data_IF_028485935574
#
_entry.id   IF_028485935574
#
_cell.length_a   1.000
_cell.length_b   1.000
_cell.length_c   1.000
_cell.angle_alpha   90.00
_cell.angle_beta   90.00
_cell.angle_gamma   90.00
#
_symmetry.space_group_name_H-M   'P 1'
#
loop_
_entity.id
_entity.type
_entity.pdbx_description
1 polymer ?
#
# COMPACT_ATOMS: atom_id res chain seq x y z
N UNK A 1 -35.82 8.52 -58.81
CA UNK A 1 -34.61 9.41 -58.48
C UNK A 1 -34.17 9.42 -57.26
N UNK A 2 -32.87 8.86 -57.56
CA UNK A 2 -32.82 7.88 -56.08
C UNK A 2 -31.59 8.62 -55.66
N UNK A 3 -31.33 9.77 -55.23
CA UNK A 3 -30.54 10.45 -54.83
C UNK A 3 -29.57 10.21 -53.43
N UNK A 4 -28.47 10.86 -52.90
CA UNK A 4 -27.66 10.40 -52.34
C UNK A 4 -27.68 10.41 -51.09
N UNK A 5 -28.60 10.17 -50.38
CA UNK A 5 -29.15 11.09 -49.33
C UNK A 5 -29.41 9.38 -47.99
N UNK A 6 -29.30 8.20 -48.86
CA UNK A 6 -28.96 6.78 -48.09
C UNK A 6 -27.05 7.22 -47.63
N UNK A 7 -26.55 6.98 -48.57
CA UNK A 7 -25.13 7.24 -48.03
C UNK A 7 -24.77 8.30 -47.06
N UNK A 8 -25.35 9.64 -47.25
CA UNK A 8 -24.87 10.31 -46.30
C UNK A 8 -25.03 9.83 -44.52
N UNK A 9 -26.26 9.67 -44.10
CA UNK A 9 -25.85 8.93 -42.74
C UNK A 9 -25.31 8.12 -42.34
N UNK A 10 -24.97 6.92 -43.53
CA UNK A 10 -24.16 5.91 -43.49
C UNK A 10 -22.13 6.29 -43.08
N UNK A 11 -21.86 7.61 -44.06
CA UNK A 11 -20.43 8.08 -43.87
C UNK A 11 -20.53 8.45 -42.78
N UNK A 12 -21.74 9.29 -41.95
CA UNK A 12 -21.08 10.21 -40.24
C UNK A 12 -21.38 8.97 -39.55
N UNK A 13 -22.11 8.21 -39.59
CA UNK A 13 -21.85 6.88 -38.79
C UNK A 13 -20.40 6.00 -38.86
N UNK A 14 -20.28 5.63 -39.83
CA UNK A 14 -18.82 5.42 -40.50
C UNK A 14 -17.98 6.10 -39.41
N UNK A 15 -17.70 7.81 -39.87
CA UNK A 15 -16.99 8.73 -39.60
C UNK A 15 -16.95 8.48 -38.07
N UNK A 16 -17.81 8.75 -37.03
CA UNK A 16 -18.32 8.67 -35.95
C UNK A 16 -17.27 7.37 -35.40
N UNK A 17 -17.52 6.29 -35.81
CA UNK A 17 -17.46 4.98 -35.73
C UNK A 17 -15.45 4.56 -35.93
N UNK A 18 -15.00 5.39 -36.79
CA UNK A 18 -13.69 5.39 -37.01
C UNK A 18 -13.24 6.68 -36.03
N UNK A 19 -13.93 7.35 -36.32
CA UNK A 19 -13.25 8.64 -34.84
C UNK A 19 -13.32 8.00 -33.49
N UNK A 20 -13.68 6.89 -32.97
CA UNK A 20 -14.10 6.31 -31.66
C UNK A 20 -12.62 5.50 -31.80
N UNK A 21 -12.70 4.33 -32.88
CA UNK A 21 -11.61 3.78 -33.15
C UNK A 21 -10.33 4.00 -32.95
N UNK A 22 -9.94 5.43 -33.36
CA UNK A 22 -8.82 6.53 -33.10
C UNK A 22 -8.59 6.88 -32.04
N UNK A 23 -9.62 7.45 -31.55
CA UNK A 23 -9.60 8.14 -30.17
C UNK A 23 -9.81 6.99 -28.91
N UNK A 24 -10.19 5.95 -28.85
CA UNK A 24 -9.97 5.00 -27.57
C UNK A 24 -8.65 4.78 -27.49
N UNK A 25 -7.91 4.16 -28.48
CA UNK A 25 -6.49 3.44 -28.32
C UNK A 25 -5.46 4.72 -28.00
N UNK A 26 -5.51 5.71 -28.56
CA UNK A 26 -4.44 7.27 -28.64
C UNK A 26 -4.33 7.86 -27.09
N UNK A 27 -5.51 7.47 -26.63
CA UNK A 27 -5.69 8.42 -25.15
C UNK A 27 -5.37 6.77 -24.19
N UNK A 28 -5.54 6.00 -24.15
CA UNK A 28 -4.93 4.64 -23.52
C UNK A 28 -3.11 4.64 -23.49
N UNK A 29 -2.83 4.77 -24.65
CA UNK A 29 -1.19 5.05 -25.02
C UNK A 29 -0.47 5.85 -24.42
N UNK A 30 -0.94 7.07 -23.96
CA UNK A 30 -0.64 8.48 -22.90
C UNK A 30 -0.40 8.08 -21.86
N UNK A 31 -1.36 7.02 -21.22
CA UNK A 31 -0.78 6.43 -19.73
C UNK A 31 -0.18 5.71 -19.70
N UNK A 32 0.56 5.26 -20.54
CA UNK A 32 1.60 3.83 -20.77
C UNK A 32 2.64 4.37 -20.59
N UNK A 33 2.81 5.50 -21.67
CA UNK A 33 4.17 6.26 -21.75
C UNK A 33 4.75 6.53 -20.59
N UNK A 34 3.97 7.03 -19.05
CA UNK A 34 4.62 7.24 -18.06
C UNK A 34 5.08 5.77 -17.31
N UNK A 35 4.40 4.82 -17.35
CA UNK A 35 5.10 3.52 -16.64
C UNK A 35 6.15 3.19 -17.55
N UNK A 36 6.18 3.00 -19.12
CA UNK A 36 7.16 2.49 -19.66
C UNK A 36 8.34 3.81 -19.74
N UNK A 37 8.27 5.18 -19.47
CA UNK A 37 9.28 5.82 -19.13
C UNK A 37 10.23 5.44 -17.87
N UNK A 38 9.15 5.00 -16.83
CA UNK A 38 10.03 4.66 -15.62
C UNK A 38 10.86 3.04 -15.55
N UNK A 39 9.98 2.32 -16.66
CA UNK A 39 10.71 1.04 -16.90
C UNK A 39 11.92 0.98 -17.82
N UNK A 40 12.00 1.97 -18.24
CA UNK A 40 13.31 2.54 -19.24
C UNK A 40 14.26 2.77 -18.60
N UNK A 41 14.25 4.29 -17.66
CA UNK A 41 15.19 4.43 -16.51
C UNK A 41 15.76 3.67 -15.77
N UNK A 42 14.68 2.10 -14.86
CA UNK A 42 15.05 1.26 -14.21
C UNK A 42 15.84 0.58 -15.09
N UNK A 43 15.60 0.08 -16.32
CA UNK A 43 16.77 -0.35 -17.30
C UNK A 43 17.88 -0.37 -17.40
N UNK A 44 17.77 1.09 -18.19
CA UNK A 44 19.06 1.91 -18.08
C UNK A 44 19.62 2.17 -16.55
N UNK A 45 19.38 2.03 -15.56
CA UNK A 45 20.33 2.38 -14.66
C UNK A 45 20.50 0.75 -14.13
N UNK A 46 19.93 -0.19 -14.58
CA UNK A 46 19.98 -1.77 -14.06
C UNK A 46 21.34 -1.98 -14.69
N UNK A 47 21.10 -1.69 -16.51
CA UNK A 47 22.60 -1.94 -17.34
C UNK A 47 23.42 -1.26 -16.60
N UNK A 48 23.70 0.33 -16.42
CA UNK A 48 24.88 1.26 -15.91
C UNK A 48 25.44 0.53 -14.60
N UNK A 49 24.53 -0.18 -13.58
CA UNK A 49 25.12 -0.69 -12.71
C UNK A 49 25.86 -1.94 -12.91
N UNK A 50 24.74 -2.68 -13.62
CA UNK A 50 25.87 -4.07 -14.37
C UNK A 50 27.02 -3.66 -15.08
N UNK A 51 27.00 -2.31 -15.88
CA UNK A 51 28.06 -2.16 -15.95
C UNK A 51 29.42 -1.76 -14.87
N UNK A 52 29.07 -1.16 -14.37
CA UNK A 52 29.79 -0.45 -13.04
C UNK A 52 30.02 -1.68 -12.20
N UNK A 53 29.17 -2.91 -12.00
CA UNK A 53 29.77 -4.35 -11.34
C UNK A 53 30.71 -5.06 -12.01
N UNK A 54 31.09 -4.86 -13.58
CA UNK A 54 31.81 -5.52 -14.23
C UNK A 54 33.44 -5.35 -14.35
N UNK A 55 33.65 -4.11 -13.39
CA UNK A 55 34.92 -4.07 -13.28
C UNK A 55 35.78 -4.68 -12.25
N UNK A 56 35.76 -6.31 -12.94
CA UNK A 56 37.19 -7.27 -11.72
C UNK A 56 36.99 -7.08 -10.95
N UNK A 57 36.92 -7.86 -9.67
CA UNK A 57 37.44 -8.10 -8.17
C UNK A 57 38.83 -8.96 -8.70
N UNK A 58 39.95 -8.62 -8.39
CA UNK A 58 41.37 -9.37 -8.34
C UNK A 58 41.34 -10.65 -7.90
N UNK A 59 41.95 -11.48 -9.09
CA UNK A 59 42.21 -12.91 -9.10
C UNK A 59 43.56 -12.66 -8.49
N UNK A 60 43.64 -13.01 -7.14
CA UNK A 60 44.59 -13.63 -5.99
C UNK A 60 43.70 -14.84 -4.99
N UNK A 61 44.05 -16.05 -5.29
CA UNK A 61 44.42 -16.81 -4.51
C UNK A 61 43.20 -17.63 -4.12
N UNK A 62 42.64 -19.02 -4.96
CA UNK A 62 41.67 -19.96 -5.15
C UNK A 62 42.32 -21.16 -5.49
N UNK A 63 43.25 -22.12 -5.27
CA UNK A 63 43.44 -23.44 -5.31
C UNK A 63 43.74 -24.39 -4.62
N UNK A 64 43.30 -23.96 -3.06
CA UNK A 64 42.88 -24.80 -2.67
C UNK A 64 41.60 -24.80 -1.45
N UNK A 65 40.46 -23.71 -1.71
CA UNK A 65 39.59 -24.22 -1.70
C UNK A 65 38.45 -24.06 -3.22
N UNK A 66 38.68 -24.37 -3.99
CA UNK A 66 38.06 -24.37 -5.04
C UNK A 66 36.80 -25.37 -4.54
N UNK A 67 36.95 -27.02 -4.32
CA UNK A 67 36.03 -27.49 -3.88
C UNK A 67 35.39 -27.26 -2.59
N UNK A 68 35.64 -27.19 -1.87
CA UNK A 68 34.91 -26.01 -0.13
C UNK A 68 34.48 -24.40 -0.96
N UNK A 69 34.63 -23.64 -1.10
CA UNK A 69 34.14 -22.59 -1.99
C UNK A 69 32.87 -22.99 -3.31
N UNK A 70 32.75 -24.45 -3.64
CA UNK A 70 31.67 -24.53 -4.61
C UNK A 70 30.51 -24.93 -3.61
N UNK A 71 30.87 -25.84 -2.81
CA UNK A 71 29.74 -26.10 -1.59
C UNK A 71 29.68 -25.11 -0.71
N UNK A 72 29.97 -24.19 -0.23
CA UNK A 72 29.73 -22.54 0.24
C UNK A 72 29.16 -21.79 -0.49
N UNK A 73 29.61 -21.79 -2.14
CA UNK A 73 28.96 -20.90 -3.27
C UNK A 73 27.42 -21.36 -3.07
N UNK A 74 27.76 -23.18 -3.11
CA UNK A 74 25.94 -23.56 -3.59
C UNK A 74 24.90 -23.13 -2.89
N UNK A 75 25.60 -23.23 -1.38
CA UNK A 75 24.73 -23.24 0.12
C UNK A 75 24.11 -21.47 -0.04
N UNK A 76 25.39 -20.56 -0.58
CA UNK A 76 24.71 -19.17 -0.82
C UNK A 76 23.78 -19.02 -1.56
N UNK A 77 24.10 -19.42 -2.67
CA UNK A 77 22.70 -19.33 -3.69
C UNK A 77 21.60 -20.00 -3.05
N UNK A 78 21.60 -21.18 -2.86
CA UNK A 78 20.43 -21.49 -2.24
C UNK A 78 19.36 -20.47 -0.89
N UNK A 79 20.22 -20.40 -0.11
CA UNK A 79 20.03 -18.79 0.71
C UNK A 79 19.52 -17.41 0.43
N UNK A 80 20.24 -17.37 -0.66
CA UNK A 80 19.25 -15.88 -1.59
C UNK A 80 18.52 -16.15 -2.45
N UNK A 81 18.00 -17.68 -3.08
CA UNK A 81 16.76 -17.82 -3.65
C UNK A 81 15.81 -17.88 -2.82
N UNK A 82 15.97 -18.37 -1.59
CA UNK A 82 15.18 -18.45 -0.35
C UNK A 82 14.67 -17.28 -0.27
N UNK A 83 15.77 -16.07 0.28
CA UNK A 83 15.79 -15.09 0.26
C UNK A 83 14.98 -14.34 -0.89
N UNK A 84 15.25 -14.17 -1.47
CA UNK A 84 14.51 -13.92 -2.96
C UNK A 84 13.08 -14.14 -3.19
N UNK A 85 12.91 -15.76 -2.68
CA UNK A 85 11.57 -15.90 -3.03
C UNK A 85 10.51 -15.39 -1.49
N UNK A 86 11.74 -15.54 -0.38
CA UNK A 86 10.55 -14.72 0.59
C UNK A 86 10.38 -13.17 0.92
N UNK A 87 11.32 -12.57 -0.31
CA UNK A 87 10.89 -11.37 -0.85
C UNK A 87 9.82 -10.92 -1.70
N UNK A 88 9.90 -11.76 -2.81
CA UNK A 88 8.73 -12.38 -3.83
C UNK A 88 7.32 -12.54 -3.35
N UNK A 89 7.11 -13.56 -2.25
CA UNK A 89 5.99 -13.58 -1.08
C UNK A 89 5.69 -11.75 -0.40
N UNK A 90 6.57 -11.45 -0.17
CA UNK A 90 6.60 -10.40 1.00
C UNK A 90 6.04 -9.36 0.03
N UNK A 91 6.44 -9.28 -1.17
CA UNK A 91 6.10 -8.22 -2.38
C UNK A 91 4.63 -8.39 -2.92
N UNK A 92 4.67 -9.65 -2.89
CA UNK A 92 3.36 -10.01 -3.38
C UNK A 92 1.71 -10.04 -2.79
N UNK A 93 2.38 -10.19 -1.14
CA UNK A 93 1.49 -9.64 -0.10
C UNK A 93 0.90 -8.41 0.32
N UNK A 94 2.00 -7.66 0.32
CA UNK A 94 1.55 -5.93 0.18
C UNK A 94 1.14 -5.40 -0.71
N UNK A 95 1.32 -6.00 -2.56
CA UNK A 95 0.47 -6.21 -3.39
C UNK A 95 -0.52 -6.36 -2.90
N UNK A 96 -1.01 -7.79 -2.60
CA UNK A 96 -1.92 -7.85 -2.27
C UNK A 96 -2.94 -7.19 -1.11
N UNK A 97 -2.32 -6.45 0.01
CA UNK A 97 -3.23 -5.78 1.09
C UNK A 97 -3.16 -4.29 -0.14
N UNK A 98 -2.60 -3.52 -0.76
CA UNK A 98 -2.65 -2.45 -1.54
C UNK A 98 -3.58 -2.72 -2.27
N UNK A 99 -3.84 -4.19 -3.36
CA UNK A 99 -5.11 -4.12 -4.18
C UNK A 99 -5.89 -4.63 -3.02
N UNK A 100 -6.01 -5.12 -1.87
CA UNK A 100 -7.51 -5.12 -1.00
C UNK A 100 -7.52 -3.64 -0.92
N UNK A 101 -6.95 -2.84 -0.42
CA UNK A 101 -7.25 -1.61 -0.39
C UNK A 101 -8.62 -1.00 -1.21
N UNK A 102 -9.67 -1.11 -0.10
CA UNK A 102 -11.34 -0.94 -0.70
C UNK A 102 -11.13 0.56 -1.36
N UNK A 103 -10.23 1.68 -0.79
CA UNK A 103 -10.03 3.19 -1.30
C UNK A 103 -9.74 3.31 -2.83
N UNK A 104 -8.68 2.53 -3.00
CA UNK A 104 -7.79 2.69 -4.44
C UNK A 104 -8.76 1.12 -5.64
N UNK A 105 -9.42 0.19 -4.86
CA UNK A 105 -10.45 -0.44 -5.50
C UNK A 105 -11.84 0.50 -6.07
N UNK A 106 -12.04 1.58 -5.10
CA UNK A 106 -13.23 2.34 -5.45
C UNK A 106 -12.45 3.16 -6.65
N UNK A 107 -11.50 3.72 -6.39
CA UNK A 107 -10.73 4.72 -7.27
C UNK A 107 -10.78 4.55 -8.80
N UNK A 108 -10.52 3.17 -8.92
CA UNK A 108 -10.13 2.55 -10.11
C UNK A 108 -11.67 1.93 -11.12
N UNK A 109 -12.01 1.58 -10.18
CA UNK A 109 -13.52 1.13 -10.48
C UNK A 109 -14.82 2.33 -10.84
N UNK A 110 -14.39 3.41 -10.49
CA UNK A 110 -14.97 4.37 -10.78
C UNK A 110 -14.71 5.25 -11.97
N UNK A 111 -13.35 5.06 -11.68
CA UNK A 111 -12.84 5.39 -13.83
C UNK A 111 -12.90 4.54 -14.45
N UNK A 112 -13.39 3.08 -14.44
CA UNK A 112 -13.12 2.59 -15.66
C UNK A 112 -15.02 3.03 -15.65
N UNK A 113 -15.77 2.78 -15.11
CA UNK A 113 -17.23 2.90 -15.01
C UNK A 113 -17.60 4.27 -15.95
N UNK A 114 -16.92 5.47 -15.79
CA UNK A 114 -16.99 6.82 -16.28
C UNK A 114 -16.65 6.87 -17.28
N UNK A 115 -15.88 6.13 -17.76
CA UNK A 115 -15.15 5.93 -19.64
C UNK A 115 -16.01 4.44 -20.01
N UNK A 116 -17.08 3.74 -19.33
CA UNK A 116 -17.99 3.02 -19.69
C UNK A 116 -19.01 3.83 -20.19
N UNK A 117 -19.50 4.50 -19.57
CA UNK A 117 -20.59 5.42 -19.33
C UNK A 117 -20.71 6.51 -20.19
N UNK A 118 -19.51 7.11 -20.70
CA UNK A 118 -19.32 8.03 -21.55
C UNK A 118 -18.90 7.53 -23.07
N UNK A 119 -18.79 6.39 -23.14
CA UNK A 119 -18.48 5.74 -24.66
C UNK A 119 -19.84 5.15 -24.86
N UNK A 120 -20.98 4.87 -23.76
CA UNK A 120 -22.28 4.74 -23.90
C UNK A 120 -23.22 5.56 -24.47
N UNK A 121 -22.42 6.92 -23.81
CA UNK A 121 -23.62 7.85 -24.01
C UNK A 121 -23.15 8.18 -25.82
N UNK A 122 -22.37 8.20 -26.09
CA UNK A 122 -21.35 8.95 -26.95
C UNK A 122 -22.13 8.17 -28.32
N UNK A 123 -22.34 6.26 -28.07
CA UNK A 123 -22.33 5.38 -29.39
C UNK A 123 -23.97 5.53 -28.80
N UNK A 124 -24.86 6.08 -27.99
CA UNK A 124 -25.87 6.12 -27.91
C UNK A 124 -26.55 7.61 -28.66
N UNK A 125 -25.74 8.28 -28.45
CA UNK A 125 -26.24 9.87 -29.19
C UNK A 125 -26.06 9.26 -30.92
N UNK A 126 -25.04 9.04 -31.42
CA UNK A 126 -24.98 8.28 -32.81
C UNK A 126 -26.72 7.54 -33.40
N UNK A 127 -26.81 6.53 -32.42
CA UNK A 127 -27.98 5.80 -32.58
C UNK A 127 -29.33 6.80 -32.62
N UNK A 128 -29.32 7.80 -31.52
CA UNK A 128 -30.46 8.36 -31.74
C UNK A 128 -30.33 9.52 -32.72
N UNK A 129 -29.31 10.17 -33.74
CA UNK A 129 -29.21 10.96 -34.62
C UNK A 129 -29.58 9.95 -35.70
N UNK A 130 -28.98 8.71 -35.94
CA UNK A 130 -29.59 7.73 -37.05
C UNK A 130 -31.07 7.65 -36.54
N UNK A 131 -31.60 7.15 -35.62
CA UNK A 131 -33.04 7.08 -35.05
C UNK A 131 -33.38 8.35 -36.20
N UNK A 132 -33.63 9.54 -35.61
CA UNK A 132 -33.76 11.22 -36.27
C UNK A 132 -33.93 10.83 -37.93
N UNK A 133 -32.90 10.47 -38.21
CA UNK A 133 -32.95 10.52 -39.64
C UNK A 133 -33.65 9.22 -40.38
N UNK A 134 -33.99 8.11 -39.68
CA UNK A 134 -34.34 6.98 -40.40
C UNK A 134 -36.23 7.73 -40.05
N UNK A 135 -36.65 8.56 -38.99
CA UNK A 135 -38.35 8.95 -38.74
C UNK A 135 -38.30 9.74 -40.02
N UNK A 136 -37.64 10.39 -40.54
CA UNK A 136 -37.52 11.21 -41.64
C UNK A 136 -37.89 10.93 -43.14
N UNK A 137 -36.26 9.85 -43.49
CA UNK A 137 -36.19 8.84 -44.17
C UNK A 137 -37.66 7.89 -44.71
N UNK A 138 -37.89 7.35 -43.72
CA UNK A 138 -38.46 5.61 -43.57
C UNK A 138 -39.49 6.13 -42.33
N UNK A 139 -40.47 6.87 -41.73
CA UNK A 139 -41.34 6.94 -41.68
C UNK A 139 -41.10 6.17 -39.92
N UNK A 140 -39.98 5.22 -39.56
CA UNK A 140 -40.00 4.75 -38.19
C UNK A 140 -39.35 5.38 -37.14
N UNK A 141 -39.72 5.39 -36.35
CA UNK A 141 -39.45 5.90 -34.30
C UNK A 141 -38.20 5.32 -34.02
N UNK A 142 -38.44 3.57 -34.16
CA UNK A 142 -38.09 2.30 -33.01
C UNK A 142 -36.32 2.86 -32.91
N UNK A 143 -35.32 3.18 -33.77
CA UNK A 143 -34.01 3.97 -33.70
C UNK A 143 -33.78 4.54 -32.56
N UNK A 144 -34.27 5.62 -32.80
CA UNK A 144 -34.87 6.82 -32.21
C UNK A 144 -35.34 6.64 -30.40
N UNK A 145 -35.74 6.01 -30.03
CA UNK A 145 -36.66 5.26 -29.32
C UNK A 145 -35.04 4.64 -28.00
N UNK A 146 -34.79 3.88 -29.05
CA UNK A 146 -33.90 2.80 -28.34
C UNK A 146 -32.36 3.68 -28.08
N UNK A 147 -32.04 4.78 -29.27
CA UNK A 147 -30.80 5.21 -28.84
C UNK A 147 -30.94 6.35 -27.80
N UNK A 148 -32.25 7.25 -27.64
CA UNK A 148 -32.85 7.88 -26.58
C UNK A 148 -32.77 7.21 -25.13
N UNK A 149 -33.27 6.05 -24.96
CA UNK A 149 -33.15 5.36 -23.87
C UNK A 149 -31.65 5.13 -23.30
N UNK A 150 -30.95 4.89 -24.39
CA UNK A 150 -29.46 4.79 -24.30
C UNK A 150 -28.82 5.55 -23.40
N UNK A 151 -29.15 6.87 -24.33
CA UNK A 151 -28.23 8.29 -23.64
C UNK A 151 -28.90 8.72 -22.55
N UNK A 152 -30.09 8.82 -21.98
CA UNK A 152 -30.63 8.99 -21.18
C UNK A 152 -30.57 8.30 -19.42
N UNK A 153 -29.60 6.55 -19.93
CA UNK A 153 -29.10 5.92 -18.85
C UNK A 153 -27.82 6.30 -18.80
N UNK A 154 -27.32 6.48 -19.76
CA UNK A 154 -25.88 6.63 -19.61
C UNK A 154 -25.73 8.09 -19.16
N UNK A 155 -26.25 9.08 -19.23
CA UNK A 155 -26.84 10.61 -18.49
C UNK A 155 -27.13 10.64 -17.14
N UNK A 156 -27.75 9.84 -16.80
CA UNK A 156 -28.25 9.60 -15.06
C UNK A 156 -27.04 9.22 -14.12
N UNK A 157 -26.81 7.80 -15.31
CA UNK A 157 -24.99 7.31 -14.50
C UNK A 157 -24.04 8.50 -14.25
N UNK A 158 -23.97 9.32 -15.41
CA UNK A 158 -22.76 10.16 -15.42
C UNK A 158 -23.01 11.08 -14.44
N UNK A 159 -24.44 11.82 -14.41
CA UNK A 159 -24.43 12.68 -13.71
C UNK A 159 -24.78 12.44 -12.33
N UNK A 160 -25.08 11.35 -11.68
CA UNK A 160 -25.36 10.71 -10.08
C UNK A 160 -23.47 10.54 -9.80
N UNK A 161 -22.66 10.04 -10.97
CA UNK A 161 -21.39 9.98 -10.79
C UNK A 161 -20.62 11.69 -10.00
N UNK A 162 -21.43 13.18 -11.32
CA UNK A 162 -20.81 14.14 -10.82
C UNK A 162 -21.21 14.40 -9.66
N UNK A 163 -22.16 14.62 -8.84
CA UNK A 163 -22.53 14.69 -8.17
C UNK A 163 -21.90 13.83 -6.51
N UNK A 164 -21.50 12.80 -6.96
CA UNK A 164 -20.77 12.18 -5.73
C UNK A 164 -19.60 12.37 -5.73
N UNK A 165 -18.85 12.94 -6.55
CA UNK A 165 -17.27 13.33 -6.95
C UNK A 165 -17.76 14.82 -6.56
N UNK A 166 -18.51 15.84 -6.74
CA UNK A 166 -18.77 17.37 -5.86
C UNK A 166 -18.58 16.96 -4.43
N UNK A 167 -19.69 16.29 -4.24
CA UNK A 167 -20.18 15.66 -2.48
C UNK A 167 -18.55 15.59 -1.96
N UNK A 168 -17.45 14.63 -2.56
CA UNK A 168 -16.85 14.41 -1.65
C UNK A 168 -15.27 15.27 -2.37
N UNK A 169 -15.76 16.38 -2.94
CA UNK A 169 -14.99 17.34 -3.27
C UNK A 169 -14.97 18.25 -2.19
N UNK A 170 -16.34 18.81 -1.81
CA UNK A 170 -16.92 20.01 -0.98
C UNK A 170 -16.53 19.08 0.48
N UNK A 171 -16.49 17.92 0.71
CA UNK A 171 -16.22 17.21 2.13
C UNK A 171 -14.90 17.52 2.58
N UNK A 172 -14.29 17.04 1.44
CA UNK A 172 -12.49 17.16 1.70
C UNK A 172 -11.97 18.66 1.49
N UNK A 173 -12.75 19.46 1.26
CA UNK A 173 -12.47 21.10 1.81
C UNK A 173 -12.59 21.48 3.09
N UNK A 174 -11.43 20.88 3.47
CA UNK A 174 -11.33 21.34 5.08
C UNK A 174 -10.61 22.98 4.93
N UNK A 175 -11.80 23.80 5.57
CA UNK A 175 -12.13 25.09 5.62
C UNK A 175 -10.78 25.73 6.28
N UNK A 176 -10.21 26.39 5.11
CA UNK A 176 -8.15 27.26 5.58
C UNK A 176 -9.05 28.18 6.44
N UNK A 177 -8.25 27.84 7.77
CA UNK A 177 -8.40 28.80 8.64
C UNK A 177 -8.19 30.45 7.81
N UNK A 178 -8.58 31.34 8.31
CA UNK A 178 -8.36 32.94 7.66
C UNK A 178 -6.78 32.47 8.04
N UNK A 179 -6.09 33.23 7.02
CA UNK A 179 -5.08 33.07 7.06
C UNK A 179 -4.51 34.67 8.19
N UNK A 180 -4.17 34.51 8.99
CA UNK A 180 -4.01 35.98 9.99
C UNK A 180 -2.64 36.45 9.22
N UNK A 181 -2.86 37.57 9.16
CA UNK A 181 -1.70 38.36 8.42
C UNK A 181 -0.44 38.60 9.46
N UNK A 182 0.28 38.15 8.85
CA UNK A 182 1.75 37.98 9.33
C UNK A 182 2.55 39.32 9.55
N UNK A 183 1.88 40.22 10.49
CA UNK A 183 2.75 41.89 10.52
C UNK A 183 4.73 40.98 11.04
N UNK A 184 5.11 41.50 9.62
CA UNK A 184 6.46 41.62 10.16
C UNK A 184 6.49 42.95 11.33
N UNK A 185 7.73 42.60 12.87
CA UNK A 185 7.97 43.74 13.41
C UNK A 185 9.07 44.47 12.73
N UNK A 186 9.03 45.78 13.32
CA UNK A 186 9.95 46.88 12.68
C UNK A 186 11.06 46.40 13.22
N UNK A 187 11.63 46.01 11.91
CA UNK A 187 13.12 46.19 11.88
C UNK A 187 13.76 47.61 12.65
N UNK A 188 14.29 47.26 14.19
CA UNK A 188 15.15 47.88 14.86
C UNK A 188 16.52 48.08 13.99
N UNK A 189 17.08 49.35 14.15
CA UNK A 189 18.86 49.44 13.99
C UNK A 189 19.28 48.67 14.67
N UNK A 190 20.19 47.17 13.90
CA UNK A 190 20.82 46.69 15.38
C UNK A 190 21.90 47.02 15.24
N UNK A 191 22.58 47.99 14.67
CA UNK A 191 23.89 48.02 15.09
C UNK A 191 24.85 47.68 14.19
N UNK A 192 26.35 47.53 14.17
CA UNK A 192 27.07 46.82 12.95
C UNK A 192 26.98 45.38 12.88
N UNK A 193 27.16 44.66 12.56
CA UNK A 193 26.89 43.34 11.96
C UNK A 193 28.22 42.70 12.91
N UNK A 194 27.82 42.16 13.74
CA UNK A 194 28.93 40.93 14.55
C UNK A 194 28.72 40.09 14.12
N UNK A 195 29.54 39.25 13.28
CA UNK A 195 29.28 37.47 13.09
C UNK A 195 28.97 37.02 14.61
N UNK A 196 28.21 36.26 15.00
CA UNK A 196 27.66 35.29 15.78
C UNK A 196 27.30 33.71 15.24
N UNK A 197 27.88 32.60 15.68
CA UNK A 197 27.21 31.73 15.16
C UNK A 197 25.90 30.92 15.77
N UNK A 198 24.87 31.33 14.82
CA UNK A 198 24.02 31.01 15.87
C UNK A 198 23.15 29.21 15.33
N UNK A 199 23.17 28.65 16.53
CA UNK A 199 22.66 27.16 16.81
C UNK A 199 21.24 27.34 15.14
N UNK A 200 21.51 25.90 14.77
CA UNK A 200 20.79 25.46 13.79
C UNK A 200 19.12 25.16 14.44
N UNK A 201 17.99 25.75 14.25
CA UNK A 201 17.14 25.82 14.95
C UNK A 201 17.06 23.98 15.02
N UNK A 202 16.03 23.88 15.63
CA UNK A 202 15.19 22.40 16.52
C UNK A 202 14.65 21.56 14.87
N UNK A 203 15.08 20.68 15.18
CA UNK A 203 14.20 19.63 14.01
C UNK A 203 12.40 20.22 14.78
N UNK A 204 11.36 20.10 13.80
CA UNK A 204 10.48 20.59 13.91
C UNK A 204 9.34 19.17 14.63
N UNK A 205 10.27 18.11 14.38
CA UNK A 205 9.46 16.47 15.14
C UNK A 205 9.85 16.71 16.69
N UNK A 206 10.85 17.52 17.26
CA UNK A 206 11.03 17.71 18.71
C UNK A 206 10.13 19.21 19.21
N UNK A 207 10.04 19.39 18.63
CA UNK A 207 9.14 21.32 18.95
C UNK A 207 7.64 20.70 19.47
N UNK A 208 7.58 20.52 20.77
CA UNK A 208 5.85 20.18 20.85
C UNK A 208 5.01 20.98 20.46
N UNK A 209 4.03 20.74 20.37
CA UNK A 209 2.76 21.30 19.31
C UNK A 209 3.21 21.49 18.25
N UNK A 210 4.34 21.28 17.31
CA UNK A 210 4.74 20.90 16.24
C UNK A 210 3.72 20.18 15.00
N UNK A 211 3.11 20.91 13.73
CA UNK A 211 2.50 19.50 12.73
C UNK A 211 3.49 18.67 12.87
N UNK A 212 4.54 18.47 12.59
CA UNK A 212 5.41 17.65 12.64
C UNK A 212 5.74 16.40 13.25
N UNK A 213 5.78 17.05 14.71
CA UNK A 213 5.50 16.18 15.46
C UNK A 213 4.37 15.68 15.72
N UNK A 214 2.73 16.21 15.80
CA UNK A 214 1.61 16.01 15.59
C UNK A 214 1.37 14.45 14.47
N UNK A 215 1.84 14.81 13.49
CA UNK A 215 2.17 13.81 12.25
C UNK A 215 2.75 12.60 12.37
N UNK A 216 4.21 12.72 13.01
CA UNK A 216 4.76 11.22 13.91
C UNK A 216 3.99 10.76 14.66
N UNK A 217 3.21 11.29 16.08
CA UNK A 217 2.61 10.81 17.02
C UNK A 217 1.43 10.08 16.54
N UNK A 218 0.73 10.34 15.17
CA UNK A 218 -0.27 9.67 14.08
C UNK A 218 0.66 7.91 13.94
N UNK A 219 1.52 8.76 13.41
CA UNK A 219 2.21 7.20 12.48
C UNK A 219 2.61 6.43 13.41
N UNK A 220 3.40 7.03 14.84
CA UNK A 220 3.78 6.12 15.61
C UNK A 220 2.13 5.17 16.42
N UNK A 221 1.25 5.59 16.96
CA UNK A 221 0.23 5.39 17.07
C UNK A 221 -1.00 4.66 15.82
N UNK A 222 -0.37 4.40 14.71
CA UNK A 222 -0.84 3.56 13.81
C UNK A 222 -0.01 2.30 13.88
N UNK A 223 1.27 2.47 14.12
CA UNK A 223 3.01 1.45 14.42
C UNK A 223 2.18 0.41 15.45
N UNK A 224 1.80 0.99 16.46
CA UNK A 224 1.78 0.64 17.46
C UNK A 224 0.48 -0.22 17.77
N UNK A 225 -0.89 0.22 17.24
CA UNK A 225 -1.68 -0.47 16.97
C UNK A 225 -1.34 -1.85 16.00
N UNK A 226 -0.42 -1.48 14.68
CA UNK A 226 -0.39 -2.65 13.69
C UNK A 226 0.40 -3.58 14.48
N UNK A 227 1.58 -3.73 15.52
CA UNK A 227 2.66 -4.12 16.24
C UNK A 227 1.30 -4.98 17.29
N UNK A 228 0.18 -4.23 17.79
CA UNK A 228 -0.48 -5.18 19.07
C UNK A 228 -1.91 -5.93 18.26
N UNK A 229 -1.99 -5.63 17.05
CA UNK A 229 -2.23 -6.45 16.45
C UNK A 229 -1.99 -7.86 15.61
N UNK A 230 -0.94 -7.71 15.51
CA UNK A 230 0.40 -8.53 15.62
C UNK A 230 0.71 -9.95 16.49
N UNK A 231 0.62 -9.04 17.65
CA UNK A 231 0.91 -10.22 19.04
C UNK A 231 -0.25 -10.81 19.36
N UNK A 232 -1.48 -10.33 19.35
CA UNK A 232 -2.96 -10.50 19.22
C UNK A 232 -2.99 -11.64 18.47
N UNK A 233 -2.78 -11.54 17.05
CA UNK A 233 -2.77 -13.00 16.17
C UNK A 233 -2.04 -14.16 16.31
N UNK A 234 -0.31 -13.50 16.84
CA UNK A 234 0.29 -14.24 17.33
C UNK A 234 0.20 -15.35 18.70
N UNK A 235 -0.87 -14.41 19.35
CA UNK A 235 -1.28 -15.39 20.77
C UNK A 235 -2.33 -15.98 19.91
N UNK A 236 -3.16 -15.38 19.84
CA UNK A 236 -4.16 -17.02 19.05
C UNK A 236 -4.00 -18.09 17.83
N UNK A 237 -2.70 -17.82 17.47
CA UNK A 237 -2.42 -18.85 17.54
C UNK A 237 -1.62 -19.64 18.02
N UNK A 238 -0.72 -19.24 18.92
CA UNK A 238 -0.15 -19.89 19.83
C UNK A 238 -1.35 -21.11 20.93
N UNK A 239 -2.51 -20.03 21.33
CA UNK A 239 -3.70 -20.98 21.84
C UNK A 239 -4.05 -21.88 20.87
N UNK A 240 -4.18 -21.91 19.73
CA UNK A 240 -4.53 -22.76 18.78
C UNK A 240 -3.23 -24.21 18.76
N UNK A 241 -2.74 -23.89 18.52
CA UNK A 241 -1.28 -24.60 18.46
C UNK A 241 -0.80 -25.57 19.94
N UNK A 242 -1.64 -24.48 21.23
CA UNK A 242 -1.01 -25.00 22.78
C UNK A 242 -1.38 -26.23 22.78
N UNK A 243 -0.59 -27.25 23.30
CA UNK A 243 -1.06 -28.71 23.49
C UNK A 243 -2.31 -28.71 24.79
N UNK A 244 -3.04 -30.06 25.25
CA UNK A 244 -4.03 -29.62 26.05
C UNK A 244 -3.58 -30.05 27.26
N UNK A 245 -4.09 -29.40 27.83
CA UNK A 245 -3.10 -28.68 29.42
C UNK A 245 -2.90 -29.83 30.35
N UNK A 246 -1.96 -30.75 30.63
CA UNK A 246 -1.61 -31.78 31.34
C UNK A 246 -2.37 -31.58 32.45
N UNK A 247 -3.06 -33.15 32.34
CA UNK A 247 -4.38 -33.69 33.28
C UNK A 247 -3.46 -33.91 34.75
N UNK A 248 -4.18 -32.50 35.81
CA UNK A 248 -3.71 -32.57 37.37
C UNK A 248 -3.86 -34.12 38.11
N UNK A 249 -2.73 -34.94 37.49
CA UNK A 249 -2.60 -36.15 38.43
C UNK A 249 -2.68 -35.91 39.56
N UNK A 250 -3.70 -36.16 40.28
CA UNK A 250 -4.07 -35.97 42.19
C UNK A 250 -2.25 -36.50 42.58
N UNK A 251 -2.00 -35.06 43.55
CA UNK A 251 -0.60 -35.50 43.98
C UNK A 251 -0.21 -36.66 44.54
N UNK A 252 0.62 -37.58 44.26
CA UNK A 252 0.76 -38.39 44.97
C UNK A 252 0.83 -38.53 46.28
N UNK A 253 0.14 -38.60 47.41
CA UNK A 253 0.13 -38.83 48.92
C UNK A 253 1.19 -39.43 49.31
N UNK A 254 2.37 -38.89 49.37
CA UNK A 254 3.68 -40.09 49.82
C UNK A 254 3.12 -39.76 51.26
N UNK A 255 3.33 -41.17 52.09
CA UNK A 255 3.56 -41.24 53.39
C UNK A 255 4.13 -40.18 53.97
N UNK A 256 5.19 -39.66 53.71
CA UNK A 256 5.72 -38.37 54.14
C UNK A 256 5.24 -37.52 53.87
N UNK A 257 4.42 -36.73 53.37
CA UNK A 257 3.93 -35.79 53.03
C UNK A 257 3.18 -35.48 54.67
N UNK A 258 2.82 -35.94 55.52
CA UNK A 258 2.02 -36.10 56.87
C UNK A 258 3.22 -35.78 58.10
N UNK A 259 4.67 -35.41 57.50
CA UNK A 259 5.56 -35.89 58.50
C UNK A 259 5.79 -34.63 58.36
N UNK A 260 5.02 -33.35 57.77
CA UNK A 260 5.39 -31.89 58.12
C UNK A 260 7.13 -31.74 57.34
N UNK A 261 6.51 -29.85 56.99
CA UNK A 261 8.10 -29.44 56.26
C UNK A 261 9.29 -29.28 57.27
N UNK A 262 10.26 -30.31 57.20
CA UNK A 262 11.45 -30.25 58.28
C UNK A 262 12.51 -29.40 57.92
N UNK A 263 12.90 -27.81 58.55
CA UNK A 263 13.42 -27.06 57.90
C UNK A 263 14.86 -27.10 57.99
N UNK A 264 15.66 -27.17 56.76
CA UNK A 264 17.04 -27.87 56.31
C UNK A 264 18.12 -27.07 57.17
N UNK A 265 17.74 -25.64 57.52
CA UNK A 265 18.15 -24.57 57.98
C UNK A 265 18.44 -25.27 60.13
N UNK A 266 17.15 -25.52 60.47
CA UNK A 266 17.25 -25.76 61.59
C UNK A 266 17.89 -27.63 62.34
N UNK A 267 17.47 -28.17 61.08
CA UNK A 267 18.93 -29.44 60.86
C UNK A 267 20.52 -28.88 60.73
N UNK A 268 20.84 -28.31 60.14
CA UNK A 268 22.09 -27.59 59.84
C UNK A 268 22.72 -26.97 61.83
N UNK A 269 21.34 -26.05 62.16
CA UNK A 269 21.79 -25.75 63.48
C UNK A 269 22.36 -27.01 64.43
N UNK A 270 20.86 -27.93 64.37
CA UNK A 270 21.29 -28.62 65.50
C UNK A 270 22.57 -29.52 65.39
N UNK A 271 22.78 -30.25 64.01
CA UNK A 271 24.13 -30.45 63.77
C UNK A 271 25.13 -29.97 64.63
N UNK A 272 25.12 -28.14 64.01
CA UNK A 272 26.65 -28.02 64.28
C UNK A 272 26.67 -27.54 65.93
N UNK A 273 25.60 -27.59 66.25
CA UNK A 273 25.55 -27.43 67.90
C UNK A 273 25.71 -29.22 68.48
N UNK A 274 25.64 -30.21 67.77
CA UNK A 274 26.22 -31.46 68.72
C UNK A 274 27.81 -31.42 68.23
N UNK A 275 28.02 -31.18 67.23
CA UNK A 275 29.52 -31.03 66.30
C UNK A 275 30.19 -30.30 67.86
N UNK A 276 30.04 -28.74 67.71
CA UNK A 276 30.52 -28.38 69.14
C UNK A 276 30.72 -28.50 70.60
N UNK A 277 29.80 -29.68 70.86
CA UNK A 277 29.82 -29.97 72.17
C UNK A 277 30.79 -31.31 71.89
N UNK A 278 30.80 -32.06 71.07
CA UNK A 278 31.80 -33.15 70.71
C UNK A 278 33.52 -32.48 70.69
N UNK A 279 33.08 -31.35 70.48
CA UNK A 279 34.73 -30.81 70.15
C UNK A 279 35.24 -30.15 71.50
N UNK A 280 34.41 -30.03 72.67
CA UNK A 280 34.49 -29.29 73.74
C UNK A 280 34.86 -30.43 75.08
N UNK A 281 34.84 -31.56 74.42
CA UNK A 281 34.98 -32.61 75.13
C UNK A 281 36.23 -33.75 75.07
#
# INVERSE_FOLDING_TARGET
MDGPVLSGGVIVLVAVLLWMLYLLPSWRGRFQYNAAERNAVRLNQALRVLAETSETPGEVRFELNARTALAQQKLAKRVQSEREAAELEKLREELAATRADPVIRRARARRRVRMIATSTLVVGLGVTGLGIWQIIAAGSSVLAWIGGAVVLIAGVTLQRMAAVATRVARATHVVAAPAVPRIAPELHDQGRATWTPRPLPEPLVSVAGSRAQAAQAQIEAQEQRRKAARVAALRERAEQMAPEAPVALPAASSPYARMGFVDDAEIEAHVRELLSRRAAG
#
